data_IF_885112449223
#
_entry.id   IF_885112449223
#
_cell.length_a   1.000
_cell.length_b   1.000
_cell.length_c   1.000
_cell.angle_alpha   90.00
_cell.angle_beta   90.00
_cell.angle_gamma   90.00
#
_symmetry.space_group_name_H-M   'P 1'
#
loop_
_entity.id
_entity.type
_entity.pdbx_description
1 polymer ?
#
# COMPACT_ATOMS: atom_id res chain seq x y z
N UNK A 1 -35.65 -12.18 12.03
CA UNK A 1 -36.16 -10.68 11.47
C UNK A 1 -36.44 -10.41 13.35
N UNK A 2 -35.50 -9.92 14.07
CA UNK A 2 -35.34 -9.92 15.24
C UNK A 2 -35.93 -7.90 15.47
N UNK A 3 -37.38 -8.17 16.33
CA UNK A 3 -37.94 -6.55 16.32
C UNK A 3 -37.22 -5.59 17.11
N UNK A 4 -36.64 -4.87 16.95
CA UNK A 4 -36.03 -3.81 17.85
C UNK A 4 -36.85 -3.11 18.08
N UNK A 5 -37.65 -3.18 19.66
CA UNK A 5 -37.82 -2.40 19.96
C UNK A 5 -37.78 -1.18 20.95
N UNK A 6 -39.02 -0.23 20.30
CA UNK A 6 -38.79 1.35 20.55
C UNK A 6 -39.10 1.31 21.72
N UNK A 7 -38.01 2.05 22.22
CA UNK A 7 -37.52 2.81 23.91
C UNK A 7 -37.63 4.15 23.54
N UNK A 8 -38.75 4.96 23.14
CA UNK A 8 -38.57 6.35 23.29
C UNK A 8 -39.98 6.31 24.42
N UNK A 9 -39.44 6.66 25.74
CA UNK A 9 -39.43 7.18 26.90
C UNK A 9 -38.91 8.53 27.24
N UNK A 10 -39.14 9.63 26.80
CA UNK A 10 -38.97 10.38 26.69
C UNK A 10 -39.46 11.17 28.48
N UNK A 11 -38.22 10.94 29.27
CA UNK A 11 -38.96 11.22 30.83
C UNK A 11 -38.64 13.02 30.91
N UNK A 12 -40.18 13.30 31.34
CA UNK A 12 -39.90 14.74 31.19
C UNK A 12 -38.87 14.85 32.40
N UNK A 13 -38.46 15.96 32.75
CA UNK A 13 -37.59 16.98 33.22
C UNK A 13 -37.81 17.18 34.65
N UNK A 14 -38.86 17.67 35.17
CA UNK A 14 -39.69 17.98 36.18
C UNK A 14 -39.89 16.95 37.03
N UNK A 15 -39.97 16.03 37.44
CA UNK A 15 -40.33 14.71 38.74
C UNK A 15 -38.84 14.52 39.23
N UNK A 16 -38.98 15.20 40.65
CA UNK A 16 -37.88 15.09 41.20
C UNK A 16 -37.63 13.69 41.95
N UNK A 17 -38.33 12.43 41.02
CA UNK A 17 -38.12 10.69 41.27
C UNK A 17 -37.42 10.13 39.96
N UNK A 18 -37.00 11.53 39.46
CA UNK A 18 -36.19 11.03 38.05
C UNK A 18 -34.08 11.46 38.54
N UNK A 19 -33.24 10.42 38.21
CA UNK A 19 -31.93 10.64 38.41
C UNK A 19 -31.23 10.27 37.17
N UNK A 20 -30.04 11.33 36.51
CA UNK A 20 -29.12 10.98 36.01
C UNK A 20 -28.47 10.00 35.81
N UNK A 21 -28.28 9.10 35.03
CA UNK A 21 -27.28 8.25 34.60
C UNK A 21 -26.05 8.77 34.32
N UNK A 22 -24.52 9.03 35.51
CA UNK A 22 -23.98 8.85 35.74
C UNK A 22 -22.81 8.06 33.89
N UNK A 23 -23.20 6.96 34.23
CA UNK A 23 -23.01 5.81 33.40
C UNK A 23 -23.15 5.75 32.13
N UNK A 24 -22.79 5.38 30.80
CA UNK A 24 -22.84 4.72 29.65
C UNK A 24 -24.36 5.64 29.23
N UNK A 25 -25.11 5.20 30.08
CA UNK A 25 -26.25 5.63 29.09
C UNK A 25 -26.49 6.81 29.02
N UNK A 26 -26.01 7.76 29.88
CA UNK A 26 -26.50 9.40 30.20
C UNK A 26 -27.66 9.67 30.00
N UNK A 27 -28.80 8.87 30.42
CA UNK A 27 -29.76 9.27 30.01
C UNK A 27 -30.78 9.08 31.49
N UNK A 28 -31.59 10.11 31.81
CA UNK A 28 -32.71 10.66 32.92
C UNK A 28 -33.40 9.33 33.71
N UNK A 29 -33.64 8.47 34.81
CA UNK A 29 -33.71 7.54 35.00
C UNK A 29 -34.63 7.25 35.97
N UNK A 30 -35.99 6.87 36.09
CA UNK A 30 -36.40 6.77 37.34
C UNK A 30 -35.66 6.15 38.77
N UNK A 31 -36.04 6.92 39.64
CA UNK A 31 -35.47 6.59 40.96
C UNK A 31 -34.95 4.68 41.57
N UNK A 32 -36.06 3.86 41.32
CA UNK A 32 -36.11 2.70 41.02
C UNK A 32 -35.11 2.05 40.12
N UNK A 33 -34.54 2.32 38.84
CA UNK A 33 -34.01 1.84 38.24
C UNK A 33 -32.23 1.63 38.68
N UNK A 34 -31.77 2.79 39.97
CA UNK A 34 -30.95 3.13 40.76
C UNK A 34 -30.65 1.97 41.82
N UNK A 35 -29.38 1.39 42.11
CA UNK A 35 -29.16 1.13 43.83
C UNK A 35 -29.98 2.04 44.88
N UNK A 36 -30.70 1.10 45.76
CA UNK A 36 -31.29 1.82 47.00
C UNK A 36 -30.17 2.46 47.88
N UNK A 37 -29.20 2.02 48.10
CA UNK A 37 -28.09 2.76 49.04
C UNK A 37 -26.53 2.96 47.91
N UNK A 38 -26.06 4.26 47.70
CA UNK A 38 -24.87 4.50 46.84
C UNK A 38 -23.78 4.44 47.74
N UNK A 39 -23.00 2.90 47.99
CA UNK A 39 -22.34 2.95 48.54
C UNK A 39 -20.75 3.56 47.92
N UNK A 40 -20.42 4.51 49.47
CA UNK A 40 -19.03 5.22 49.70
C UNK A 40 -19.10 5.66 48.55
N UNK A 41 -19.07 7.11 48.14
CA UNK A 41 -18.26 7.78 46.51
C UNK A 41 -18.50 7.45 45.36
N UNK A 42 -18.78 6.49 45.15
CA UNK A 42 -19.05 6.71 43.78
C UNK A 42 -20.11 7.06 42.72
N UNK A 43 -20.12 7.97 41.63
CA UNK A 43 -21.06 8.30 40.67
C UNK A 43 -22.51 7.58 40.54
N UNK A 44 -23.33 7.71 40.43
CA UNK A 44 -24.59 7.38 40.52
C UNK A 44 -24.60 6.81 38.96
N UNK A 45 -24.88 5.37 38.91
CA UNK A 45 -25.13 4.44 37.89
C UNK A 45 -26.42 3.48 37.42
N UNK A 46 -26.97 3.62 36.82
CA UNK A 46 -28.21 2.65 36.97
C UNK A 46 -28.14 1.47 36.75
N UNK A 47 -28.57 0.24 37.31
CA UNK A 47 -28.13 -0.93 37.85
C UNK A 47 -28.07 -1.96 36.34
N UNK A 48 -28.72 -1.07 35.06
CA UNK A 48 -28.43 -1.62 33.76
C UNK A 48 -26.98 -1.44 33.20
N UNK A 49 -26.62 -0.30 33.83
CA UNK A 49 -24.99 0.05 33.72
C UNK A 49 -23.69 -0.75 34.53
N UNK A 50 -24.18 -0.51 35.98
CA UNK A 50 -23.84 -1.58 36.89
C UNK A 50 -23.68 -3.02 36.65
N UNK A 51 -24.39 -3.85 36.11
CA UNK A 51 -24.95 -5.20 36.13
C UNK A 51 -24.39 -5.95 34.65
N UNK A 52 -24.17 -4.69 33.89
CA UNK A 52 -23.41 -5.48 32.73
C UNK A 52 -22.12 -5.89 32.67
N UNK A 53 -21.08 -6.48 33.45
CA UNK A 53 -20.20 -6.91 32.65
C UNK A 53 -21.12 -8.12 31.98
N UNK A 54 -20.70 -8.20 30.33
CA UNK A 54 -21.29 -9.63 29.79
C UNK A 54 -21.06 -11.03 30.09
N UNK A 55 -21.25 -11.69 29.34
CA UNK A 55 -20.79 -13.21 29.86
C UNK A 55 -18.99 -13.42 29.75
N UNK A 56 -18.14 -12.33 29.50
CA UNK A 56 -17.04 -12.19 29.59
C UNK A 56 -16.27 -11.48 30.72
N UNK A 57 -16.82 -10.41 31.03
CA UNK A 57 -16.63 -9.12 32.30
C UNK A 57 -16.58 -7.92 31.25
N UNK A 58 -16.88 -7.77 29.97
CA UNK A 58 -17.08 -6.64 29.21
C UNK A 58 -17.99 -5.46 29.14
N UNK A 59 -17.53 -4.48 28.98
CA UNK A 59 -18.75 -3.51 29.74
C UNK A 59 -19.72 -3.46 27.79
N UNK A 60 -21.00 -3.16 27.96
CA UNK A 60 -21.69 -2.58 27.03
C UNK A 60 -21.13 -1.23 25.97
N UNK A 61 -20.23 -0.96 26.57
CA UNK A 61 -19.93 -0.10 25.68
C UNK A 61 -18.33 -0.28 25.05
N UNK A 62 -17.64 -1.62 25.55
CA UNK A 62 -16.78 -2.24 24.75
C UNK A 62 -17.02 -2.78 23.59
N UNK A 63 -18.48 -3.64 24.05
CA UNK A 63 -19.28 -4.19 22.65
C UNK A 63 -19.29 -3.53 21.59
N UNK A 64 -20.14 -2.16 21.91
CA UNK A 64 -20.75 -1.10 21.17
C UNK A 64 -19.31 -0.73 20.35
N UNK A 65 -18.33 -0.72 21.34
CA UNK A 65 -16.97 0.33 20.49
C UNK A 65 -16.38 -0.34 19.87
N UNK A 66 -16.40 -1.93 19.82
CA UNK A 66 -15.55 -2.97 19.09
C UNK A 66 -16.54 -3.04 17.75
N UNK A 67 -17.57 -3.32 17.92
CA UNK A 67 -19.17 -3.40 16.76
C UNK A 67 -18.02 -2.27 15.93
N UNK A 68 -18.24 -1.07 16.36
CA UNK A 68 -17.99 0.04 15.74
C UNK A 68 -16.87 0.61 15.05
N UNK A 69 -15.43 0.03 15.31
CA UNK A 69 -14.21 -0.25 14.73
C UNK A 69 -14.23 -1.43 13.99
N UNK A 70 -14.96 -2.57 14.24
CA UNK A 70 -14.76 -3.97 12.91
C UNK A 70 -15.74 -3.11 11.77
N UNK A 71 -16.52 -2.15 11.95
CA UNK A 71 -17.62 -1.83 10.53
C UNK A 71 -16.41 -0.84 10.56
N UNK A 72 -15.64 0.25 10.90
CA UNK A 72 -14.76 1.24 10.56
C UNK A 72 -13.94 0.81 9.28
N UNK A 73 -13.27 -0.73 9.93
CA UNK A 73 -12.37 -1.61 9.08
C UNK A 73 -12.29 -2.08 7.94
N UNK A 74 -14.15 -2.31 8.32
CA UNK A 74 -14.38 -2.78 7.10
C UNK A 74 -14.92 -2.14 5.73
N UNK A 75 -15.29 -1.15 6.13
CA UNK A 75 -15.30 0.33 4.83
C UNK A 75 -13.62 0.52 4.39
N UNK A 76 -12.90 0.60 5.69
CA UNK A 76 -11.49 0.92 5.04
C UNK A 76 -11.27 -0.11 4.29
N UNK A 77 -11.69 -1.39 4.39
CA UNK A 77 -10.96 -2.73 3.66
C UNK A 77 -11.66 -2.62 1.90
N UNK A 78 -12.68 -1.91 1.96
CA UNK A 78 -13.36 -2.12 1.07
C UNK A 78 -13.18 -0.71 -0.09
N UNK A 79 -12.90 0.43 0.38
CA UNK A 79 -11.98 1.51 -0.10
C UNK A 79 -10.93 1.09 -0.63
N UNK A 80 -9.85 0.55 0.30
CA UNK A 80 -8.81 -0.21 -0.30
C UNK A 80 -9.13 -0.99 -1.71
N UNK A 81 -9.87 -1.77 -1.58
CA UNK A 81 -10.16 -2.82 -2.61
C UNK A 81 -10.63 -1.83 -3.92
N UNK A 82 -10.95 -0.78 -3.87
CA UNK A 82 -11.51 0.32 -4.57
C UNK A 82 -10.51 1.24 -5.18
N UNK A 83 -9.44 1.70 -4.32
CA UNK A 83 -8.59 2.07 -4.70
C UNK A 83 -7.33 1.16 -5.56
N UNK A 84 -7.05 0.08 -5.20
CA UNK A 84 -6.44 -0.75 -6.06
C UNK A 84 -7.17 -1.18 -7.40
N UNK A 85 -8.16 -1.66 -7.44
CA UNK A 85 -9.04 -1.61 -9.28
C UNK A 85 -8.85 -0.58 -9.61
N UNK A 86 -9.02 0.82 -8.83
CA UNK A 86 -8.75 1.83 -9.60
C UNK A 86 -7.32 2.30 -10.02
N UNK A 87 -6.60 1.97 -9.15
CA UNK A 87 -4.88 2.04 -9.52
C UNK A 87 -4.75 0.87 -10.85
N UNK A 88 -5.13 -0.18 -10.78
CA UNK A 88 -5.10 -1.33 -11.87
C UNK A 88 -5.80 -0.86 -13.03
N UNK A 89 -6.99 -0.15 -13.16
CA UNK A 89 -7.50 0.03 -14.32
C UNK A 89 -6.69 1.56 -14.93
N UNK A 90 -5.77 2.14 -13.91
CA UNK A 90 -5.19 3.63 -14.43
C UNK A 90 -3.66 3.17 -14.95
N UNK A 91 -3.13 1.83 -14.56
CA UNK A 91 -2.08 1.17 -15.30
C UNK A 91 -2.51 0.35 -16.46
N UNK A 92 -3.87 0.14 -16.94
CA UNK A 92 -4.58 -0.44 -18.04
C UNK A 92 -4.71 0.43 -18.62
N UNK A 93 -5.16 1.36 -18.16
CA UNK A 93 -5.24 2.71 -19.54
C UNK A 93 -4.10 3.26 -19.94
N UNK A 94 -3.03 3.38 -18.71
CA UNK A 94 -1.93 4.10 -19.52
C UNK A 94 -0.98 3.29 -19.98
N UNK A 95 -1.68 1.52 -20.12
CA UNK A 95 -0.76 0.56 -21.12
C UNK A 95 -1.76 0.37 -21.58
N UNK A 96 -3.31 0.96 -22.17
CA UNK A 96 -3.92 0.39 -23.42
C UNK A 96 -3.57 2.27 -24.46
N UNK A 97 -3.51 3.03 -23.40
CA UNK A 97 -3.30 4.39 -24.57
C UNK A 97 -1.92 4.55 -25.12
N UNK A 98 -1.74 4.24 -26.33
CA UNK A 98 -1.33 4.48 -27.42
C UNK A 98 0.38 4.25 -27.77
N UNK A 99 0.75 4.03 -26.74
CA UNK A 99 2.30 3.98 -26.40
C UNK A 99 2.45 2.19 -26.33
N UNK A 100 2.07 1.54 -25.54
CA UNK A 100 1.97 0.01 -26.14
C UNK A 100 1.04 -0.39 -27.23
N UNK A 101 0.07 0.35 -27.33
CA UNK A 101 -0.53 0.02 -28.53
C UNK A 101 0.96 0.21 -30.32
N UNK A 102 1.32 1.23 -29.87
CA UNK A 102 2.53 1.74 -30.74
C UNK A 102 3.86 0.55 -30.41
N UNK A 103 4.11 0.13 -29.32
CA UNK A 103 4.80 -0.54 -28.59
C UNK A 103 4.65 -2.30 -29.22
N UNK A 104 3.22 -2.34 -29.61
CA UNK A 104 2.59 -4.03 -29.97
C UNK A 104 2.25 -3.94 -31.58
N UNK A 105 2.17 -3.45 -32.07
CA UNK A 105 1.80 -2.85 -33.46
C UNK A 105 3.21 -2.28 -34.21
N UNK A 106 4.09 -1.73 -33.24
CA UNK A 106 5.66 -2.07 -34.27
C UNK A 106 6.59 -2.60 -33.02
N UNK A 107 6.06 -4.04 -32.15
CA UNK A 107 7.30 -4.08 -31.51
C UNK A 107 8.03 -4.99 -32.71
N UNK A 108 9.45 -4.71 -32.31
CA UNK A 108 10.25 -6.06 -32.28
C UNK A 108 10.87 -6.64 -31.20
N UNK A 109 11.06 -7.51 -32.05
CA UNK A 109 10.98 -8.94 -30.28
C UNK A 109 12.20 -8.19 -29.21
N UNK A 110 12.03 -8.64 -27.58
CA UNK A 110 13.00 -8.28 -27.11
C UNK A 110 14.20 -7.91 -27.19
N UNK A 111 14.45 -8.95 -28.22
CA UNK A 111 15.80 -8.69 -28.83
C UNK A 111 16.00 -7.75 -29.49
N UNK A 112 15.48 -6.97 -30.25
CA UNK A 112 15.61 -5.89 -30.81
C UNK A 112 15.48 -4.46 -30.20
N UNK A 113 14.84 -4.80 -29.69
CA UNK A 113 15.15 -3.62 -28.42
C UNK A 113 16.46 -4.01 -27.79
N UNK A 114 16.92 -5.00 -27.13
CA UNK A 114 18.35 -4.81 -26.84
C UNK A 114 19.51 -4.77 -27.43
N UNK A 115 19.04 -5.25 -29.09
CA UNK A 115 20.40 -4.44 -29.79
C UNK A 115 19.91 -3.07 -30.10
N UNK A 116 18.83 -2.34 -30.43
CA UNK A 116 18.89 -0.69 -30.57
C UNK A 116 19.50 -0.39 -29.19
N UNK A 117 18.66 -0.70 -28.13
CA UNK A 117 19.93 -0.16 -27.16
C UNK A 117 21.14 -0.14 -27.02
N UNK A 118 21.49 -1.51 -27.75
CA UNK A 118 23.61 -1.55 -27.93
C UNK A 118 24.22 -1.02 -29.04
N UNK A 119 23.72 -0.59 -30.21
CA UNK A 119 23.26 -0.39 -31.40
C UNK A 119 24.10 1.23 -31.44
N UNK A 120 23.91 2.37 -30.31
CA UNK A 120 24.21 3.52 -29.98
C UNK A 120 26.24 3.22 -29.48
N UNK A 121 26.37 2.48 -28.48
CA UNK A 121 27.62 1.87 -27.81
C UNK A 121 28.22 1.37 -28.84
N UNK A 122 28.05 0.12 -29.57
CA UNK A 122 28.95 -0.60 -30.61
C UNK A 122 29.13 0.55 -31.92
N UNK A 123 28.38 1.09 -32.31
CA UNK A 123 28.87 2.21 -33.49
C UNK A 123 29.79 3.37 -32.88
N UNK A 124 29.88 3.36 -31.57
CA UNK A 124 30.93 3.99 -30.86
C UNK A 124 32.71 3.28 -30.75
N UNK A 125 32.34 2.13 -31.01
CA UNK A 125 32.77 0.95 -30.57
C UNK A 125 33.89 1.07 -32.05
N UNK A 126 33.51 0.80 -33.14
CA UNK A 126 33.39 0.72 -34.37
C UNK A 126 34.04 1.69 -34.91
N UNK A 127 33.76 3.26 -34.39
CA UNK A 127 34.28 4.31 -35.21
C UNK A 127 35.89 4.60 -34.17
N UNK A 128 35.93 3.99 -32.90
CA UNK A 128 37.27 3.91 -32.19
C UNK A 128 37.64 3.13 -33.29
N UNK A 129 37.44 1.73 -33.47
CA UNK A 129 38.38 0.68 -33.89
C UNK A 129 39.08 1.35 -35.62
N UNK A 130 37.87 1.81 -36.03
CA UNK A 130 38.33 2.50 -37.46
C UNK A 130 39.48 3.37 -37.35
N UNK A 131 39.47 4.28 -36.32
CA UNK A 131 40.38 5.39 -36.11
C UNK A 131 41.59 4.71 -35.82
N UNK A 132 41.88 3.53 -35.09
CA UNK A 132 43.12 3.00 -34.57
C UNK A 132 43.95 1.77 -35.41
N UNK A 133 42.81 1.48 -36.28
CA UNK A 133 43.26 0.42 -37.86
C UNK A 133 44.37 0.77 -38.62
N UNK A 134 44.13 2.09 -38.79
CA UNK A 134 46.07 2.09 -39.88
C UNK A 134 46.84 2.44 -39.03
N UNK A 135 46.73 3.01 -37.83
CA UNK A 135 47.89 3.20 -36.87
C UNK A 135 48.39 1.54 -36.46
N UNK A 136 47.68 0.47 -36.14
CA UNK A 136 48.09 -0.33 -35.70
C UNK A 136 48.18 -1.61 -37.15
N UNK A 137 47.73 -1.33 -38.24
CA UNK A 137 48.28 -1.54 -39.29
C UNK A 137 50.17 -1.30 -40.10
N UNK A 138 50.18 0.16 -39.83
CA UNK A 138 51.44 0.66 -39.68
C UNK A 138 52.34 0.22 -38.52
N UNK A 139 52.13 -0.21 -37.65
CA UNK A 139 52.91 -0.24 -36.59
C UNK A 139 53.46 -1.96 -36.48
N UNK A 140 52.32 -3.06 -36.91
CA UNK A 140 52.31 -3.78 -37.50
C UNK A 140 53.48 -4.33 -38.82
N UNK A 141 53.33 -3.31 -39.76
CA UNK A 141 54.09 -2.87 -41.30
C UNK A 141 55.76 -3.34 -40.58
N UNK A 142 55.73 -1.99 -40.23
CA UNK A 142 57.40 -1.69 -38.95
C UNK A 142 57.58 -2.85 -38.75
N UNK A 143 56.69 -3.20 -37.88
CA UNK A 143 57.17 -4.64 -36.72
C UNK A 143 57.51 -5.65 -37.55
N UNK A 144 57.06 -5.95 -38.61
CA UNK A 144 57.23 -7.07 -39.72
C UNK A 144 58.63 -6.44 -40.63
N UNK A 145 59.06 -5.24 -40.67
CA UNK A 145 59.90 -5.01 -41.56
C UNK A 145 61.30 -5.58 -40.84
N UNK A 146 61.30 -4.43 -39.50
CA UNK A 146 62.09 -4.54 -38.48
C UNK A 146 62.82 -6.21 -38.57
N UNK A 147 61.72 -6.89 -38.11
CA UNK A 147 61.84 -8.72 -37.78
C UNK A 147 62.33 -8.69 -39.25
N UNK A 148 61.95 -9.08 -40.50
CA UNK A 148 62.79 -9.44 -41.84
C UNK A 148 64.38 -8.68 -42.05
N UNK A 149 64.32 -7.35 -41.03
CA UNK A 149 65.77 -7.15 -40.73
C UNK A 149 67.35 -7.86 -40.63
N UNK A 150 66.44 -7.96 -39.36
CA UNK A 150 67.02 -8.90 -38.29
C UNK A 150 67.32 -10.10 -38.96
N UNK A 151 66.14 -10.74 -39.12
CA UNK A 151 66.47 -12.16 -39.97
C UNK A 151 67.55 -12.10 -40.42
N UNK A 152 67.70 -11.39 -42.00
CA UNK A 152 68.95 -11.40 -42.81
C UNK A 152 70.30 -10.71 -42.42
N UNK A 153 70.28 -10.12 -41.31
CA UNK A 153 71.20 -9.93 -39.98
C UNK A 153 71.92 -10.78 -38.88
N UNK A 154 70.85 -11.88 -38.34
CA UNK A 154 71.60 -13.45 -38.16
C UNK A 154 72.17 -14.03 -39.25
N UNK A 155 73.11 -14.74 -39.46
CA UNK A 155 73.71 -15.31 -40.22
C UNK A 155 73.38 -17.00 -40.06
N UNK A 156 72.66 -17.77 -40.38
CA UNK A 156 72.40 -18.90 -40.13
C UNK A 156 73.99 -19.89 -39.58
N UNK A 157 74.11 -20.27 -38.62
CA UNK A 157 75.22 -21.27 -38.28
C UNK A 157 74.53 -22.57 -38.17
#
# INVERSE_FOLDING_TARGET
MTTFGEYRTTYRSDDRATLLCVGLCRRRKPRDEFRTTPWHGKAASCIRCETFPGPAGRSLWQIEHDARVCRDLEQAREKLRMYQRYAAKLRAERYASAWVAAFTATSPTSADAFEAHKAPFNRAVETRRQKWAPLIEEALSKAHTLVEEEAWQTPTT
#
